data_IF_645538060006
#
_entry.id   IF_645538060006
#
_cell.length_a   1.000
_cell.length_b   1.000
_cell.length_c   1.000
_cell.angle_alpha   90.00
_cell.angle_beta   90.00
_cell.angle_gamma   90.00
#
_symmetry.space_group_name_H-M   'P 1'
#
loop_
_entity.id
_entity.type
_entity.pdbx_description
1 polymer ?
#
# COMPACT_ATOMS: atom_id res chain seq x y z
N UNK A 1 27.42 -8.70 -4.50
CA UNK A 1 26.66 -7.69 -4.24
C UNK A 1 25.87 -7.88 -3.42
N UNK A 2 25.51 -8.03 -1.76
CA UNK A 2 24.49 -8.17 -1.11
C UNK A 2 23.48 -7.40 -0.94
N UNK A 3 21.99 -7.97 -0.99
CA UNK A 3 21.11 -7.14 -1.21
C UNK A 3 20.56 -6.38 -0.34
N UNK A 4 19.22 -5.78 -0.40
CA UNK A 4 19.12 -5.51 0.97
C UNK A 4 18.43 -6.43 2.17
N UNK A 5 17.71 -7.56 1.05
CA UNK A 5 17.22 -8.99 1.53
C UNK A 5 17.23 -9.33 2.45
N UNK A 6 18.83 -9.43 2.89
CA UNK A 6 19.89 -10.11 3.97
C UNK A 6 20.34 -9.35 5.14
N UNK A 7 20.13 -7.90 4.65
CA UNK A 7 20.25 -6.75 6.11
C UNK A 7 18.98 -6.85 6.67
N UNK A 8 17.80 -7.12 6.47
CA UNK A 8 16.31 -6.53 7.13
C UNK A 8 15.60 -7.23 7.56
N UNK A 9 14.97 -7.42 8.82
CA UNK A 9 13.90 -8.54 8.49
C UNK A 9 12.51 -7.97 7.60
N UNK A 10 12.17 -7.02 7.34
CA UNK A 10 11.10 -6.90 6.35
C UNK A 10 11.28 -5.55 5.08
N UNK A 11 11.24 -5.57 4.15
CA UNK A 11 11.43 -4.24 3.19
C UNK A 11 10.10 -4.25 1.91
N UNK A 12 9.78 -3.49 1.38
CA UNK A 12 8.79 -3.87 0.44
C UNK A 12 9.66 -3.31 -1.37
N UNK A 13 9.30 -5.06 -1.73
CA UNK A 13 10.48 -4.86 -3.46
C UNK A 13 9.35 -3.89 -3.97
N UNK A 14 10.65 -3.83 -4.95
CA UNK A 14 10.16 -3.03 -6.53
C UNK A 14 10.59 -3.43 -7.40
N UNK A 15 9.86 -3.74 -8.71
CA UNK A 15 8.10 -3.29 -8.50
C UNK A 15 7.30 -4.27 -7.51
N UNK A 16 6.01 -3.55 -7.35
CA UNK A 16 4.81 -3.99 -6.41
C UNK A 16 4.94 -4.23 -5.45
N UNK A 17 5.87 -3.25 -4.38
CA UNK A 17 5.36 -3.26 -3.03
C UNK A 17 4.35 -1.98 -2.59
N UNK A 18 5.24 -0.68 -2.58
CA UNK A 18 3.73 0.42 -2.35
C UNK A 18 2.91 0.72 -3.34
N UNK A 19 3.43 0.71 -4.32
CA UNK A 19 2.34 1.57 -5.66
C UNK A 19 0.88 0.36 -5.82
N UNK A 20 0.94 -0.38 -5.39
CA UNK A 20 -0.49 -1.02 -5.56
C UNK A 20 -1.54 -0.93 -4.56
N UNK A 21 -0.50 -0.53 -3.09
CA UNK A 21 -1.51 -0.16 -1.90
C UNK A 21 -2.01 1.14 -2.02
N UNK A 22 -1.12 2.03 -2.46
CA UNK A 22 -1.46 3.58 -2.74
C UNK A 22 -2.55 3.78 -3.61
N UNK A 23 -3.08 2.81 -4.35
CA UNK A 23 -4.51 3.05 -5.34
C UNK A 23 -5.59 2.03 -4.64
N UNK A 24 -5.23 1.35 -3.79
CA UNK A 24 -6.05 0.55 -2.65
C UNK A 24 -6.56 0.98 -1.62
N UNK A 25 -5.58 2.47 -0.98
CA UNK A 25 -5.97 2.81 0.19
C UNK A 25 -7.06 3.83 -0.80
N UNK A 26 -6.38 4.89 -1.96
CA UNK A 26 -7.32 5.36 -2.08
C UNK A 26 -8.48 5.15 -2.74
N UNK A 27 -9.49 4.04 -3.07
CA UNK A 27 -10.36 3.18 -3.11
C UNK A 27 -10.97 3.26 -1.82
N UNK A 28 -10.46 2.55 -0.81
CA UNK A 28 -11.20 2.55 0.34
C UNK A 28 -11.41 3.83 0.98
N UNK A 29 -10.60 4.77 0.83
CA UNK A 29 -10.73 5.97 1.22
C UNK A 29 -12.09 7.03 0.58
N UNK A 30 -12.50 6.10 -0.98
CA UNK A 30 -13.68 6.63 -1.38
C UNK A 30 -15.01 6.21 -1.18
N UNK A 31 -14.68 4.80 -0.64
CA UNK A 31 -15.80 4.08 -0.15
C UNK A 31 -16.12 4.41 1.02
N UNK A 32 -15.12 4.63 1.90
CA UNK A 32 -15.78 5.09 3.32
C UNK A 32 -16.37 6.74 3.15
N UNK A 33 -16.08 7.65 2.17
CA UNK A 33 -16.18 8.61 1.93
C UNK A 33 -18.08 8.95 1.64
N UNK A 34 -18.48 7.79 0.83
CA UNK A 34 -19.63 7.71 0.12
C UNK A 34 -20.43 7.37 1.54
N UNK A 35 -20.40 6.45 2.24
CA UNK A 35 -20.84 5.90 3.32
C UNK A 35 -20.93 6.84 4.45
N UNK A 36 -20.11 7.44 4.81
CA UNK A 36 -19.95 8.74 5.57
C UNK A 36 -21.42 9.97 4.92
N UNK A 37 -20.88 9.90 3.98
CA UNK A 37 -22.30 10.93 3.06
C UNK A 37 -23.95 10.35 3.13
N UNK A 38 -24.08 9.06 3.52
CA UNK A 38 -25.43 8.65 3.36
C UNK A 38 -25.33 8.30 4.73
N UNK A 39 -25.07 9.07 5.66
CA UNK A 39 -25.73 8.65 6.87
C UNK A 39 -25.60 9.89 7.71
#
# INVERSE_FOLDING_TARGET
>A
MVGIDEKVSAYTPVPKGVGPMTINTLIRHTVEAGERACL
#
